data_IF_774422819297
#
_entry.id   IF_774422819297
#
_cell.length_a   1.000
_cell.length_b   1.000
_cell.length_c   1.000
_cell.angle_alpha   90.00
_cell.angle_beta   90.00
_cell.angle_gamma   90.00
#
_symmetry.space_group_name_H-M   'P 1'
#
loop_
_entity.id
_entity.type
_entity.pdbx_description
1 polymer ?
#
# COMPACT_ATOMS: atom_id res chain seq x y z
N UNK A 1 11.02 -17.51 17.37
CA UNK A 1 12.33 -16.41 17.60
C UNK A 1 12.68 -15.10 16.38
N UNK A 2 13.21 -14.19 17.00
CA UNK A 2 13.23 -13.51 16.02
C UNK A 2 15.12 -13.39 15.28
N UNK A 3 15.13 -12.35 14.11
CA UNK A 3 15.91 -12.69 13.10
C UNK A 3 17.51 -12.90 13.81
N UNK A 4 17.59 -12.36 14.47
CA UNK A 4 19.07 -12.05 15.50
C UNK A 4 19.34 -13.42 16.40
N UNK A 5 18.32 -14.64 16.89
CA UNK A 5 18.69 -15.57 17.29
C UNK A 5 18.41 -16.75 16.22
N UNK A 6 18.28 -16.66 15.05
CA UNK A 6 18.52 -17.23 14.50
C UNK A 6 20.15 -17.53 13.29
N UNK A 7 20.79 -16.59 13.09
CA UNK A 7 22.37 -16.65 13.17
C UNK A 7 23.03 -17.30 14.13
N UNK A 8 22.78 -16.98 15.26
CA UNK A 8 22.97 -18.32 15.99
C UNK A 8 23.32 -19.66 16.11
N UNK A 9 21.49 -19.83 16.05
CA UNK A 9 21.32 -21.52 15.97
C UNK A 9 21.97 -21.89 14.74
N UNK A 10 21.93 -21.34 13.40
CA UNK A 10 22.21 -21.57 12.54
C UNK A 10 23.99 -21.91 12.83
N UNK A 11 24.89 -21.09 13.47
CA UNK A 11 26.16 -21.01 13.82
C UNK A 11 26.35 -22.74 15.12
N UNK A 12 25.45 -23.00 15.72
CA UNK A 12 25.30 -23.58 16.48
C UNK A 12 25.34 -25.17 15.78
N UNK A 13 24.31 -25.16 14.84
CA UNK A 13 23.94 -26.28 13.47
C UNK A 13 25.45 -26.31 12.70
N UNK A 14 26.42 -25.45 12.24
CA UNK A 14 27.48 -25.61 11.73
C UNK A 14 28.60 -25.93 12.45
N UNK A 15 28.66 -25.33 14.15
CA UNK A 15 29.78 -26.12 14.65
C UNK A 15 29.52 -27.74 15.04
N UNK A 16 27.83 -28.23 15.28
CA UNK A 16 27.69 -29.56 15.30
C UNK A 16 28.44 -30.54 14.00
N UNK A 17 27.84 -29.76 12.65
CA UNK A 17 28.50 -30.64 11.65
C UNK A 17 29.40 -30.16 11.45
N UNK A 18 30.63 -29.69 12.09
CA UNK A 18 31.83 -29.37 11.79
C UNK A 18 33.04 -30.58 12.76
N UNK A 19 32.44 -30.30 13.93
CA UNK A 19 33.16 -31.04 14.94
C UNK A 19 32.71 -33.17 14.66
N UNK A 20 34.56 -33.68 14.68
CA UNK A 20 33.87 -35.37 14.66
C UNK A 20 33.85 -35.39 15.89
N UNK A 21 33.55 -34.94 16.95
CA UNK A 21 33.09 -35.32 17.98
C UNK A 21 31.52 -35.44 18.29
N UNK A 22 31.06 -35.01 17.53
CA UNK A 22 29.37 -34.69 17.69
C UNK A 22 28.96 -36.31 16.81
N UNK A 23 28.80 -37.16 16.97
CA UNK A 23 28.14 -38.49 15.68
C UNK A 23 26.35 -37.79 16.08
N UNK A 24 25.72 -37.68 16.95
CA UNK A 24 24.08 -37.17 16.95
C UNK A 24 23.87 -35.93 17.28
N UNK A 25 22.57 -35.59 17.20
CA UNK A 25 22.07 -34.31 17.77
C UNK A 25 20.63 -34.63 17.89
N UNK A 26 20.28 -33.88 19.22
CA UNK A 26 19.12 -33.62 19.82
C UNK A 26 18.55 -32.13 19.72
N UNK A 27 17.84 -31.65 19.18
CA UNK A 27 17.03 -30.23 19.02
C UNK A 27 15.81 -30.25 19.69
N UNK A 28 15.45 -29.52 21.00
CA UNK A 28 15.13 -29.53 21.97
C UNK A 28 13.96 -27.99 21.29
N UNK A 29 12.69 -28.58 21.03
CA UNK A 29 11.64 -27.50 20.09
C UNK A 29 10.42 -27.30 21.47
N UNK A 30 10.28 -25.64 21.13
CA UNK A 30 8.80 -25.42 22.05
C UNK A 30 9.15 -23.77 21.34
N UNK A 31 8.10 -24.01 20.59
CA UNK A 31 8.13 -22.77 19.63
C UNK A 31 7.08 -22.65 18.96
N UNK A 32 6.12 -21.69 18.80
CA UNK A 32 4.83 -21.17 17.66
C UNK A 32 5.49 -20.93 16.18
N UNK A 33 6.82 -20.64 16.21
CA UNK A 33 7.32 -20.49 14.65
C UNK A 33 8.23 -19.28 14.89
N UNK A 34 7.57 -18.50 13.39
CA UNK A 34 8.60 -16.93 13.68
C UNK A 34 8.42 -17.01 12.31
N UNK A 35 9.78 -15.45 12.19
CA UNK A 35 9.67 -14.99 10.51
C UNK A 35 10.05 -16.28 9.71
N UNK A 36 9.36 -16.32 8.34
CA UNK A 36 9.47 -17.57 7.02
C UNK A 36 10.87 -17.28 6.82
N UNK A 37 11.64 -16.67 6.65
CA UNK A 37 12.45 -16.32 6.15
C UNK A 37 13.83 -17.07 7.06
N UNK A 38 13.47 -16.73 8.12
CA UNK A 38 14.77 -17.10 9.48
C UNK A 38 14.82 -19.18 9.38
N UNK A 39 13.26 -19.36 8.94
CA UNK A 39 12.46 -20.53 9.87
C UNK A 39 13.46 -21.63 8.56
N UNK A 40 12.79 -20.68 7.06
CA UNK A 40 13.38 -21.62 5.75
C UNK A 40 15.38 -21.77 5.87
N UNK A 41 15.82 -20.75 6.61
CA UNK A 41 17.34 -20.69 7.12
C UNK A 41 17.50 -21.65 7.51
N UNK A 42 16.76 -22.60 8.99
CA UNK A 42 16.84 -23.28 10.17
C UNK A 42 16.81 -24.31 9.48
N UNK A 43 15.78 -24.40 8.60
CA UNK A 43 15.21 -25.62 8.14
C UNK A 43 16.34 -26.39 7.08
N UNK A 44 17.17 -25.67 6.06
CA UNK A 44 18.09 -26.24 5.54
C UNK A 44 19.32 -26.40 5.93
N UNK A 45 19.49 -25.68 7.51
CA UNK A 45 20.77 -25.81 8.24
C UNK A 45 20.52 -27.16 8.63
N UNK A 46 19.35 -27.69 9.18
CA UNK A 46 18.91 -29.16 9.86
C UNK A 46 18.63 -29.80 8.76
N UNK A 47 18.70 -29.34 8.21
CA UNK A 47 18.68 -30.78 6.82
C UNK A 47 20.04 -31.33 6.13
N UNK A 48 20.61 -29.98 6.18
CA UNK A 48 22.59 -30.39 5.83
C UNK A 48 22.85 -31.09 7.33
N UNK A 49 22.67 -31.28 7.85
CA UNK A 49 23.13 -31.49 9.25
C UNK A 49 22.32 -32.93 9.05
N UNK A 50 21.29 -33.68 8.84
CA UNK A 50 20.44 -34.72 9.02
C UNK A 50 21.22 -35.27 7.92
N UNK A 51 21.44 -35.11 7.01
CA UNK A 51 22.14 -35.56 6.10
C UNK A 51 23.69 -36.48 6.84
N UNK A 52 24.12 -35.76 7.38
CA UNK A 52 25.73 -36.14 7.69
C UNK A 52 25.39 -37.10 9.02
N UNK A 53 24.44 -36.86 9.72
CA UNK A 53 24.77 -37.28 11.54
C UNK A 53 23.11 -37.65 11.70
N UNK A 54 22.88 -38.20 13.10
CA UNK A 54 21.15 -38.64 13.45
C UNK A 54 20.90 -37.19 13.82
N UNK A 55 19.70 -36.99 13.30
CA UNK A 55 19.37 -35.65 13.92
C UNK A 55 18.24 -36.01 14.61
N UNK A 56 17.73 -35.55 15.77
CA UNK A 56 16.55 -36.07 16.00
C UNK A 56 15.48 -34.99 16.98
N UNK A 57 14.34 -34.38 16.46
CA UNK A 57 13.93 -32.96 16.95
C UNK A 57 13.05 -33.92 18.02
N UNK A 58 13.13 -33.26 19.61
CA UNK A 58 12.59 -33.35 20.50
C UNK A 58 11.47 -31.91 21.20
N UNK A 59 10.21 -32.51 20.44
CA UNK A 59 8.85 -31.75 21.14
C UNK A 59 8.59 -31.17 22.11
N UNK A 60 8.61 -30.56 23.16
CA UNK A 60 8.46 -30.85 24.37
C UNK A 60 7.28 -29.89 24.83
N UNK A 61 6.53 -28.59 24.11
CA UNK A 61 5.95 -28.23 23.92
C UNK A 61 5.46 -28.04 22.69
N UNK A 62 5.40 -26.93 21.98
CA UNK A 62 5.16 -26.57 20.77
C UNK A 62 6.14 -26.76 19.76
N UNK A 63 5.59 -27.74 18.51
CA UNK A 63 6.46 -27.16 17.78
C UNK A 63 5.54 -26.77 16.50
N UNK A 64 4.79 -25.61 16.12
CA UNK A 64 4.09 -25.00 15.20
C UNK A 64 4.63 -24.09 14.18
N UNK A 65 4.06 -24.11 12.84
CA UNK A 65 4.34 -23.23 11.86
C UNK A 65 5.80 -23.73 11.30
N UNK A 66 6.63 -22.71 11.43
CA UNK A 66 7.90 -22.32 10.91
C UNK A 66 8.84 -23.72 12.22
N UNK A 67 8.32 -23.77 13.00
CA UNK A 67 9.13 -24.74 14.11
C UNK A 67 8.68 -25.96 13.51
N UNK A 68 7.35 -26.34 13.19
CA UNK A 68 7.11 -27.71 12.76
C UNK A 68 8.08 -27.90 11.22
N UNK A 69 7.98 -27.23 10.43
CA UNK A 69 8.90 -26.56 9.48
C UNK A 69 10.62 -27.74 9.76
N UNK A 70 11.06 -27.07 10.44
CA UNK A 70 12.76 -27.17 11.09
C UNK A 70 12.63 -28.35 11.79
N UNK A 71 11.68 -29.13 12.22
CA UNK A 71 11.64 -29.74 13.14
C UNK A 71 11.33 -31.46 11.89
N UNK A 72 10.67 -30.95 11.08
CA UNK A 72 10.44 -32.14 9.91
C UNK A 72 11.84 -32.55 8.75
N UNK A 73 12.94 -30.89 9.04
CA UNK A 73 13.83 -31.58 8.19
C UNK A 73 14.34 -32.49 9.40
N UNK A 74 14.72 -32.80 10.54
CA UNK A 74 15.29 -33.97 11.48
C UNK A 74 14.83 -34.89 10.94
N UNK A 75 16.18 -35.90 10.71
CA UNK A 75 15.33 -37.37 10.59
C UNK A 75 14.51 -38.27 11.43
N UNK A 76 14.82 -38.08 12.80
CA UNK A 76 12.98 -38.44 13.58
C UNK A 76 12.26 -37.05 14.29
N UNK A 77 11.23 -37.30 14.86
CA UNK A 77 10.57 -36.60 15.56
C UNK A 77 9.90 -37.19 16.40
N UNK A 78 10.54 -36.58 17.79
CA UNK A 78 9.66 -37.43 19.58
C UNK A 78 9.33 -36.46 20.22
N UNK A 79 7.93 -36.75 20.45
CA UNK A 79 7.24 -35.73 21.08
C UNK A 79 6.30 -36.31 22.15
N UNK A 80 6.57 -35.20 23.53
CA UNK A 80 5.57 -35.65 24.56
C UNK A 80 3.78 -36.00 24.27
N UNK A 81 3.39 -36.36 24.92
CA UNK A 81 1.87 -37.28 24.48
C UNK A 81 0.77 -35.66 24.42
N UNK A 82 0.92 -34.48 25.22
CA UNK A 82 0.52 -33.42 25.88
C UNK A 82 1.23 -32.30 24.70
N UNK A 83 2.46 -32.95 23.71
CA UNK A 83 2.87 -31.75 22.88
C UNK A 83 2.12 -31.53 21.68
N UNK A 84 2.04 -30.35 20.89
CA UNK A 84 1.07 -29.76 19.75
C UNK A 84 2.24 -29.75 18.34
N UNK A 85 1.94 -30.06 17.66
CA UNK A 85 2.74 -30.05 16.11
C UNK A 85 1.84 -29.16 15.14
N UNK A 86 2.62 -29.19 13.78
CA UNK A 86 1.43 -28.68 12.85
C UNK A 86 1.66 -27.34 12.52
N UNK A 87 0.41 -26.77 12.04
CA UNK A 87 -0.23 -25.47 12.39
C UNK A 87 0.93 -24.86 11.10
N UNK A 88 0.67 -25.73 9.87
CA UNK A 88 1.72 -25.35 8.51
C UNK A 88 0.70 -24.30 7.53
N UNK A 89 1.22 -23.32 8.00
CA UNK A 89 0.34 -22.17 7.21
C UNK A 89 1.51 -20.66 7.47
N UNK A 90 1.02 -19.39 6.45
CA UNK A 90 1.55 -18.30 6.81
C UNK A 90 0.43 -17.25 6.73
N UNK A 91 0.98 -16.30 7.57
CA UNK A 91 0.10 -15.40 7.88
C UNK A 91 1.11 -13.96 7.06
N UNK A 92 0.49 -13.07 6.59
CA UNK A 92 1.13 -11.69 5.98
C UNK A 92 -0.07 -10.83 6.18
N UNK A 93 0.85 -9.23 5.88
CA UNK A 93 0.06 -8.40 5.93
C UNK A 93 0.15 -7.85 4.42
N UNK A 94 -0.98 -7.61 3.66
CA UNK A 94 -1.10 -7.00 2.41
C UNK A 94 -0.24 -5.44 2.23
N UNK A 95 0.28 -5.72 1.42
CA UNK A 95 0.75 -4.34 1.08
C UNK A 95 -0.51 -3.18 1.36
N UNK A 96 -0.33 -1.96 2.31
CA UNK A 96 -1.20 -0.92 1.79
C UNK A 96 -1.47 0.27 0.82
N UNK A 97 -2.52 0.68 0.01
CA UNK A 97 -2.50 1.27 -0.55
C UNK A 97 -2.23 2.68 -1.41
N UNK A 98 -1.47 2.87 -1.84
CA UNK A 98 -0.68 4.26 -1.62
C UNK A 98 -1.36 5.72 -1.98
N UNK A 99 -1.12 6.75 -1.19
CA UNK A 99 -1.63 7.96 -1.40
C UNK A 99 -0.80 8.67 -2.28
N UNK A 100 -1.07 9.57 -3.19
CA UNK A 100 0.17 10.14 -3.99
C UNK A 100 0.24 11.43 -3.13
N UNK A 101 1.32 11.40 -3.38
CA UNK A 101 2.51 12.76 -2.58
C UNK A 101 2.93 13.69 -3.56
N UNK A 102 3.02 14.99 -3.46
CA UNK A 102 3.45 16.11 -4.28
C UNK A 102 5.40 16.54 -3.28
N UNK A 103 5.38 16.08 -1.81
CA UNK A 103 6.52 16.41 -0.70
C UNK A 103 7.61 15.22 -0.76
N UNK A 104 6.83 13.72 -0.74
CA UNK A 104 7.27 12.68 -1.16
C UNK A 104 7.23 11.84 -2.17
N UNK A 105 8.86 11.75 -2.61
CA UNK A 105 8.87 11.89 -4.28
C UNK A 105 9.03 10.36 -3.94
N UNK A 106 8.68 9.03 -4.82
CA UNK A 106 9.77 7.55 -5.01
C UNK A 106 9.97 7.51 -6.32
N UNK A 107 10.66 6.58 -6.57
CA UNK A 107 10.97 6.79 -8.32
C UNK A 107 10.45 5.23 -9.11
N UNK A 108 8.96 4.88 -8.33
CA UNK A 108 8.47 3.84 -8.81
C UNK A 108 6.56 3.79 -8.14
N UNK A 109 6.05 2.66 -8.03
CA UNK A 109 4.65 2.55 -7.62
C UNK A 109 5.05 1.36 -6.84
N UNK A 110 5.98 0.98 -6.82
CA UNK A 110 6.13 -0.25 -5.89
C UNK A 110 6.98 0.37 -4.87
N UNK A 111 7.91 1.32 -4.65
CA UNK A 111 8.75 2.03 -4.07
C UNK A 111 8.61 1.90 -2.67
N UNK A 112 7.62 2.35 -2.23
CA UNK A 112 6.85 2.57 -1.19
C UNK A 112 6.46 1.25 -0.44
N UNK A 113 5.92 0.57 -1.27
CA UNK A 113 5.30 -0.96 -0.79
C UNK A 113 6.20 -2.03 -0.59
N UNK A 114 7.03 -2.04 -1.60
CA UNK A 114 7.99 -3.32 -1.72
C UNK A 114 7.76 -4.19 -2.82
N UNK A 115 6.43 -3.89 -2.45
CA UNK A 115 5.57 -5.42 -3.73
C UNK A 115 4.11 -4.48 -4.17
N UNK A 116 3.58 -5.56 -5.40
CA UNK A 116 2.52 -5.25 -5.95
C UNK A 116 1.09 -5.76 -4.77
N UNK A 117 -0.34 -5.31 -4.64
CA UNK A 117 -1.26 -5.45 -4.27
C UNK A 117 -1.91 -7.16 -4.37
N UNK A 118 -1.97 -6.37 -5.76
CA UNK A 118 -2.78 -7.49 -6.56
C UNK A 118 -1.76 -8.88 -6.61
N UNK A 119 -0.44 -8.93 -6.71
CA UNK A 119 0.20 -10.23 -7.30
C UNK A 119 0.86 -10.69 -5.84
N UNK A 120 0.67 -9.91 -4.80
CA UNK A 120 1.22 -10.50 -3.09
C UNK A 120 1.00 -11.77 -2.60
N UNK A 121 -0.61 -11.67 -2.53
CA UNK A 121 -1.08 -13.19 -2.47
C UNK A 121 -0.34 -14.68 -2.84
N UNK A 122 -0.29 -14.51 -4.28
CA UNK A 122 0.53 -15.16 -4.89
C UNK A 122 1.86 -15.55 -4.47
N UNK A 123 2.55 -14.75 -4.26
CA UNK A 123 4.06 -14.40 -3.72
C UNK A 123 3.56 -15.31 -2.42
N UNK A 124 2.87 -15.11 -1.53
CA UNK A 124 2.90 -15.70 -0.08
C UNK A 124 2.16 -17.09 -0.79
N UNK A 125 1.32 -17.39 -1.51
CA UNK A 125 0.69 -19.07 -1.69
C UNK A 125 1.94 -19.80 -2.83
N UNK A 126 2.84 -19.38 -2.88
CA UNK A 126 4.80 -19.57 -3.70
C UNK A 126 5.36 -20.06 -2.41
N UNK A 127 5.01 -19.22 -1.43
CA UNK A 127 6.47 -19.59 -0.19
C UNK A 127 5.57 -20.67 0.78
N UNK A 128 4.45 -20.78 0.65
CA UNK A 128 3.76 -22.26 1.66
C UNK A 128 3.92 -23.09 0.84
N UNK A 129 3.37 -22.69 -0.64
CA UNK A 129 3.84 -24.66 -1.26
C UNK A 129 4.89 -24.91 -1.31
N UNK A 130 6.57 -24.00 -1.89
CA UNK A 130 7.36 -24.66 -0.99
C UNK A 130 7.42 -25.13 0.29
N UNK A 131 7.31 -24.67 1.44
CA UNK A 131 7.52 -24.44 2.66
C UNK A 131 6.78 -26.34 3.22
N UNK A 132 4.74 -26.15 2.06
CA UNK A 132 4.22 -27.78 2.65
C UNK A 132 5.41 -28.84 1.55
N UNK A 133 5.70 -28.85 0.29
CA UNK A 133 7.07 -29.78 -0.39
C UNK A 133 8.03 -29.53 0.26
N UNK A 134 8.43 -29.08 0.48
CA UNK A 134 9.86 -29.49 1.85
C UNK A 134 9.49 -30.71 2.99
N UNK A 135 8.15 -30.14 3.76
CA UNK A 135 7.68 -31.01 4.51
C UNK A 135 7.30 -32.33 4.22
N UNK A 136 6.95 -32.49 2.96
CA UNK A 136 6.31 -33.64 2.31
C UNK A 136 7.67 -34.69 2.19
N UNK A 137 8.65 -34.02 1.51
CA UNK A 137 9.87 -34.18 1.06
C UNK A 137 10.71 -35.11 2.55
N UNK A 138 11.01 -33.94 3.10
CA UNK A 138 11.42 -34.70 4.28
C UNK A 138 10.83 -35.43 5.28
N UNK A 139 9.31 -35.45 5.02
CA UNK A 139 8.70 -36.35 6.13
C UNK A 139 8.71 -38.19 4.88
N UNK A 140 8.99 -37.63 3.96
CA UNK A 140 8.38 -38.88 2.56
C UNK A 140 7.62 -40.06 2.60
N UNK A 141 7.44 -41.33 3.17
CA UNK A 141 6.56 -42.26 2.90
C UNK A 141 5.69 -42.27 4.57
N UNK A 142 6.67 -41.20 5.51
CA UNK A 142 6.04 -41.06 6.74
C UNK A 142 4.46 -40.33 6.80
N UNK A 143 4.55 -39.36 5.74
CA UNK A 143 3.69 -38.74 5.98
C UNK A 143 2.59 -38.44 5.30
N UNK A 144 0.99 -38.79 6.00
CA UNK A 144 0.04 -39.34 5.41
C UNK A 144 -1.24 -38.41 4.92
N UNK A 145 -0.76 -37.38 5.40
CA UNK A 145 -1.68 -36.09 5.28
C UNK A 145 -0.91 -35.80 3.68
N UNK A 146 -2.00 -35.25 2.51
CA UNK A 146 -1.90 -34.75 1.50
C UNK A 146 -1.57 -33.30 1.31
N UNK A 147 -0.86 -32.50 0.39
CA UNK A 147 -0.64 -31.26 0.45
C UNK A 147 -1.75 -30.15 0.67
N UNK A 148 -2.73 -30.62 0.36
CA UNK A 148 -4.14 -29.91 1.02
C UNK A 148 -4.29 -30.12 2.04
N UNK A 149 -4.48 -31.04 2.86
CA UNK A 149 -4.75 -31.40 4.23
C UNK A 149 -3.89 -30.88 5.56
N UNK A 150 -2.17 -30.19 4.91
CA UNK A 150 -1.16 -29.83 5.64
C UNK A 150 -1.36 -28.45 5.52
N UNK A 151 -1.79 -27.78 4.50
CA UNK A 151 -1.94 -26.24 4.37
C UNK A 151 -3.17 -25.72 5.10
N UNK A 152 -4.03 -26.40 5.74
CA UNK A 152 -5.52 -26.25 6.36
C UNK A 152 -4.76 -25.45 7.36
N UNK A 153 -3.75 -25.29 7.89
CA UNK A 153 -3.14 -24.89 9.38
C UNK A 153 -3.60 -25.43 10.72
N UNK A 154 -3.98 -26.28 10.63
CA UNK A 154 -4.27 -27.14 11.62
C UNK A 154 -3.71 -27.87 12.99
N UNK A 155 -3.34 -27.57 14.03
CA UNK A 155 -3.02 -28.02 14.95
C UNK A 155 -3.35 -29.85 15.27
N UNK A 156 -2.04 -30.38 15.72
CA UNK A 156 -2.46 -31.75 16.09
C UNK A 156 -2.11 -32.09 17.64
N UNK A 157 -2.50 -32.73 18.21
CA UNK A 157 -1.98 -33.31 19.50
C UNK A 157 -0.58 -34.84 19.17
N UNK A 158 0.48 -34.76 19.61
CA UNK A 158 1.37 -35.88 19.54
C UNK A 158 0.68 -37.63 18.87
N UNK A 159 -0.72 -37.68 20.08
CA UNK A 159 -0.86 -38.81 19.53
C UNK A 159 -1.37 -39.05 18.41
N UNK A 160 -2.29 -37.95 18.01
CA UNK A 160 -2.55 -38.00 16.85
C UNK A 160 -2.03 -37.36 15.39
N UNK A 161 -0.83 -36.80 15.31
CA UNK A 161 0.26 -36.55 14.61
C UNK A 161 1.28 -37.82 14.82
N UNK A 162 1.09 -38.56 14.91
CA UNK A 162 2.09 -40.23 14.85
C UNK A 162 1.25 -41.18 14.10
N UNK A 163 -0.26 -40.65 13.89
CA UNK A 163 -0.97 -41.74 13.09
C UNK A 163 -1.08 -41.00 12.05
N UNK A 164 -1.07 -39.92 11.47
CA UNK A 164 -0.73 -38.61 10.74
C UNK A 164 0.45 -38.69 9.53
N UNK A 165 1.72 -39.23 10.60
CA UNK A 165 2.97 -39.27 10.47
C UNK A 165 3.68 -37.90 10.61
N UNK A 166 3.03 -36.89 11.80
CA UNK A 166 3.89 -35.70 11.65
C UNK A 166 4.78 -36.00 12.57
N UNK A 167 4.43 -36.84 13.48
CA UNK A 167 5.35 -37.12 14.56
C UNK A 167 6.06 -39.22 14.52
N UNK A 168 7.05 -38.93 14.84
CA UNK A 168 7.30 -40.55 14.77
C UNK A 168 7.31 -41.44 15.93
N UNK A 169 7.75 -40.78 17.23
CA UNK A 169 7.21 -41.52 18.35
C UNK A 169 6.63 -40.16 19.18
N UNK A 170 6.33 -40.91 20.55
CA UNK A 170 5.68 -40.38 21.61
C UNK A 170 7.05 -40.82 22.06
N UNK A 171 6.83 -40.10 23.14
CA UNK A 171 8.13 -39.86 24.08
C UNK A 171 8.81 -38.60 24.84
N UNK A 172 9.82 -38.64 25.83
CA UNK A 172 10.41 -37.60 26.56
C UNK A 172 11.62 -37.65 26.15
N UNK A 173 12.70 -36.30 26.40
CA UNK A 173 13.74 -36.00 25.96
C UNK A 173 14.79 -37.21 26.34
N UNK A 174 14.41 -37.93 27.23
CA UNK A 174 15.74 -39.10 27.45
C UNK A 174 15.23 -39.99 26.36
N UNK A 175 14.19 -40.22 25.98
CA UNK A 175 13.96 -40.70 24.75
C UNK A 175 14.64 -40.46 23.40
N UNK A 176 14.08 -39.57 23.52
CA UNK A 176 14.86 -38.73 22.18
C UNK A 176 16.23 -38.76 22.58
N UNK A 177 17.20 -38.84 23.47
CA UNK A 177 18.39 -38.61 23.41
C UNK A 177 19.17 -40.13 23.40
N UNK A 178 18.57 -41.21 23.76
CA UNK A 178 18.72 -42.78 23.69
C UNK A 178 17.73 -42.86 22.02
N UNK A 179 17.66 -42.62 21.45
CA UNK A 179 17.16 -42.50 20.14
C UNK A 179 18.43 -41.93 19.46
N UNK A 180 18.98 -41.00 19.98
CA UNK A 180 19.89 -40.56 19.05
C UNK A 180 20.88 -41.37 19.10
N UNK A 181 21.18 -41.44 20.31
CA UNK A 181 22.55 -42.52 20.43
C UNK A 181 22.34 -43.62 20.22
N UNK A 182 21.65 -44.75 20.27
CA UNK A 182 21.42 -45.92 19.12
C UNK A 182 21.47 -45.88 18.06
N UNK A 183 20.63 -44.47 16.89
CA UNK A 183 20.88 -44.73 15.75
C UNK A 183 22.29 -44.03 15.24
N UNK A 184 22.60 -43.99 16.09
CA UNK A 184 24.35 -42.98 15.52
C UNK A 184 25.57 -44.16 15.97
N UNK A 185 24.81 -45.62 16.65
CA UNK A 185 25.76 -46.26 17.17
C UNK A 185 26.43 -46.53 18.67
N UNK A 186 26.01 -45.77 18.86
CA UNK A 186 26.87 -45.32 20.52
C UNK A 186 26.21 -46.05 21.92
N UNK A 187 27.17 -46.40 22.28
CA UNK A 187 27.39 -47.19 23.52
C UNK A 187 27.64 -46.83 24.66
N UNK A 188 29.02 -45.48 24.68
CA UNK A 188 29.21 -45.18 25.75
C UNK A 188 29.29 -43.10 24.79
N UNK A 189 28.40 -42.58 26.05
CA UNK A 189 28.80 -41.07 25.19
C UNK A 189 28.45 -39.94 26.08
N UNK A 190 28.60 -38.79 26.50
CA UNK A 190 28.95 -37.53 26.91
C UNK A 190 27.67 -36.74 26.32
N UNK A 191 26.78 -36.12 26.94
CA UNK A 191 25.92 -34.89 26.38
C UNK A 191 26.18 -33.76 26.88
N UNK A 192 26.73 -33.20 25.53
CA UNK A 192 27.08 -31.73 25.67
C UNK A 192 25.92 -30.53 25.05
N UNK A 193 25.92 -29.82 25.91
CA UNK A 193 24.64 -28.81 25.35
C UNK A 193 25.46 -27.58 25.17
N UNK A 194 24.85 -27.26 23.61
CA UNK A 194 25.84 -26.48 22.33
C UNK A 194 25.48 -25.15 23.11
N UNK A 195 24.76 -24.80 23.73
CA UNK A 195 24.09 -23.55 24.03
C UNK A 195 24.36 -23.02 25.50
N UNK A 196 25.31 -23.58 26.28
CA UNK A 196 26.08 -23.39 27.39
C UNK A 196 27.32 -23.00 26.96
N UNK A 197 27.36 -21.48 27.60
CA UNK A 197 28.52 -20.60 27.46
C UNK A 197 28.70 -19.81 26.78
N UNK A 198 27.89 -19.98 25.53
CA UNK A 198 27.29 -18.58 24.98
C UNK A 198 26.07 -17.98 25.48
N UNK A 199 26.42 -16.53 26.25
CA UNK A 199 25.33 -16.13 26.40
C UNK A 199 24.36 -15.43 25.25
N UNK A 200 23.17 -16.13 24.55
CA UNK A 200 22.21 -15.27 23.66
C UNK A 200 22.74 -13.65 24.20
N UNK A 201 23.37 -13.47 22.93
CA UNK A 201 23.53 -11.71 22.74
C UNK A 201 22.55 -11.28 23.61
N UNK A 202 21.90 -10.26 24.63
CA UNK A 202 21.11 -9.97 25.16
C UNK A 202 19.81 -9.43 24.71
N UNK A 203 18.63 -10.30 24.16
CA UNK A 203 17.35 -10.07 23.83
C UNK A 203 17.43 -8.65 23.42
N UNK A 204 18.16 -8.07 22.17
CA UNK A 204 17.54 -6.54 21.92
C UNK A 204 15.90 -6.45 22.16
N UNK A 205 15.84 -5.81 22.73
CA UNK A 205 14.46 -5.50 22.94
C UNK A 205 13.57 -5.70 21.71
N UNK A 206 12.36 -5.66 21.46
CA UNK A 206 11.82 -6.24 20.24
C UNK A 206 11.83 -4.80 19.40
N UNK A 207 12.36 -3.84 19.88
CA UNK A 207 12.59 -2.28 19.77
C UNK A 207 13.95 -1.98 19.03
N UNK A 208 14.70 -2.48 18.31
CA UNK A 208 15.27 -2.49 17.63
C UNK A 208 14.26 -3.32 16.09
N UNK A 209 13.20 -2.68 16.47
CA UNK A 209 12.23 -2.52 15.37
C UNK A 209 13.10 -0.90 14.65
N UNK A 210 13.17 -1.12 13.25
CA UNK A 210 13.47 0.00 12.34
C UNK A 210 12.26 0.80 12.50
N UNK A 211 11.85 1.50 13.70
CA UNK A 211 11.45 2.45 13.90
C UNK A 211 12.20 3.98 13.60
N UNK A 212 13.02 3.57 12.18
CA UNK A 212 13.39 4.04 11.52
C UNK A 212 12.24 5.17 10.75
N UNK A 213 11.19 5.53 11.12
CA UNK A 213 10.22 6.01 10.09
C UNK A 213 10.98 7.36 9.11
N UNK A 214 9.95 7.29 7.90
CA UNK A 214 10.27 8.45 7.14
C UNK A 214 10.19 9.65 8.02
N UNK A 215 9.40 9.76 9.06
CA UNK A 215 9.40 11.49 9.69
C UNK A 215 10.53 11.28 10.63
N UNK A 216 11.70 9.99 10.92
CA UNK A 216 12.34 10.45 12.15
C UNK A 216 13.94 10.60 11.05
N UNK A 217 13.79 9.75 9.98
CA UNK A 217 14.70 9.93 8.90
C UNK A 217 14.52 11.31 8.94
N UNK A 218 13.68 11.89 8.00
CA UNK A 218 13.35 13.33 7.34
C UNK A 218 13.88 14.44 8.55
N UNK A 219 12.95 14.13 9.30
CA UNK A 219 13.67 15.17 10.58
C UNK A 219 15.16 15.33 11.52
N UNK A 220 15.79 14.31 10.59
CA UNK A 220 17.56 14.78 10.98
C UNK A 220 18.42 15.64 10.26
N UNK A 221 17.16 15.37 8.90
CA UNK A 221 17.98 16.18 7.74
C UNK A 221 17.04 17.76 7.49
N UNK A 222 18.01 19.15 7.52
CA UNK A 222 17.31 20.42 7.59
C UNK A 222 17.12 20.58 6.32
N UNK A 223 17.55 19.81 4.87
CA UNK A 223 17.22 20.43 3.91
C UNK A 223 16.82 19.00 2.76
N UNK A 224 16.53 19.49 1.63
CA UNK A 224 16.02 18.25 0.63
C UNK A 224 17.12 17.44 0.45
N UNK A 225 16.75 15.87 0.95
CA UNK A 225 17.91 14.83 0.95
C UNK A 225 17.62 13.53 0.29
N UNK A 226 18.09 13.12 -0.90
CA UNK A 226 17.81 11.98 -1.72
C UNK A 226 18.43 10.85 -0.54
N UNK A 227 18.02 9.75 -0.73
CA UNK A 227 18.09 8.39 -0.38
C UNK A 227 17.94 7.14 -0.26
N UNK A 228 18.82 6.42 -0.91
CA UNK A 228 18.77 5.36 -1.32
C UNK A 228 18.76 4.01 -0.54
N UNK A 229 17.50 4.34 0.13
CA UNK A 229 16.89 3.21 0.59
C UNK A 229 15.36 2.68 0.84
N UNK A 230 15.04 1.39 1.33
CA UNK A 230 13.54 1.29 1.20
C UNK A 230 12.78 1.14 3.27
N UNK A 231 12.41 1.92 3.43
CA UNK A 231 11.61 1.67 4.68
C UNK A 231 10.05 1.38 4.97
N UNK A 232 9.96 0.07 5.51
CA UNK A 232 8.72 -0.58 5.42
C UNK A 232 8.12 1.28 6.31
N UNK A 233 6.27 1.55 5.92
CA UNK A 233 5.52 2.19 5.77
C UNK A 233 4.90 2.55 7.68
N UNK A 234 5.83 1.80 8.32
CA UNK A 234 4.52 2.28 9.95
C UNK A 234 5.51 3.65 10.32
N UNK A 235 4.36 4.72 10.19
CA UNK A 235 4.10 5.97 10.63
C UNK A 235 4.28 7.31 9.40
N UNK A 236 3.75 7.09 8.71
CA UNK A 236 2.80 8.42 8.01
C UNK A 236 1.55 8.97 8.62
N UNK A 237 2.07 10.59 8.52
CA UNK A 237 1.28 11.46 8.79
C UNK A 237 1.83 12.69 8.88
N UNK A 238 1.28 13.37 7.43
CA UNK A 238 1.44 14.50 6.76
C UNK A 238 0.80 15.64 7.52
N UNK A 239 0.89 16.45 8.19
CA UNK A 239 0.18 17.80 8.50
C UNK A 239 0.48 18.81 7.20
N UNK A 240 -0.56 18.53 6.51
CA UNK A 240 -0.49 20.10 5.53
C UNK A 240 -0.52 21.49 6.04
N UNK A 241 0.65 22.31 6.27
CA UNK A 241 0.12 23.59 6.85
C UNK A 241 -0.22 24.48 6.02
N UNK A 242 -0.37 24.51 5.03
CA UNK A 242 -1.04 25.36 3.70
C UNK A 242 -1.56 25.76 2.76
N UNK A 243 -2.81 24.77 3.71
CA UNK A 243 -3.99 24.88 3.46
C UNK A 243 -4.61 25.78 3.48
N UNK A 244 -5.82 26.93 2.49
CA UNK A 244 -6.68 27.92 3.06
C UNK A 244 -7.21 27.73 4.10
N UNK A 245 -6.76 28.14 5.58
CA UNK A 245 -7.81 28.22 6.89
C UNK A 245 -8.21 29.32 6.57
N UNK A 246 -9.77 29.05 6.74
CA UNK A 246 -10.48 30.35 7.11
C UNK A 246 -9.66 31.89 7.32
N UNK A 247 -9.81 33.11 6.46
CA UNK A 247 -10.19 34.37 6.56
C UNK A 247 -10.84 34.85 5.98
N UNK A 248 -12.35 35.11 5.79
CA UNK A 248 -13.71 35.65 5.94
C UNK A 248 -12.93 37.00 5.70
N UNK A 249 -13.06 37.40 4.19
CA UNK A 249 -12.99 38.40 4.14
C UNK A 249 -13.78 38.79 2.39
N UNK A 250 -14.88 39.28 2.69
CA UNK A 250 -15.65 39.70 1.44
C UNK A 250 -14.94 40.60 0.39
N UNK A 251 -14.36 40.02 -0.50
CA UNK A 251 -14.16 41.07 -1.77
C UNK A 251 -15.47 41.81 -2.54
N UNK A 252 -16.00 42.94 -2.35
CA UNK A 252 -16.93 43.42 -3.37
C UNK A 252 -15.85 43.97 -4.22
N UNK A 253 -16.11 43.64 -5.69
CA UNK A 253 -15.61 44.30 -7.02
C UNK A 253 -16.73 44.90 -7.33
N UNK A 254 -16.47 46.27 -7.42
CA UNK A 254 -17.27 46.76 -8.01
C UNK A 254 -17.52 47.08 -9.91
N UNK A 255 -16.33 46.16 -10.14
CA UNK A 255 -16.09 46.46 -11.92
C UNK A 255 -16.44 44.54 -12.23
N UNK A 256 -16.60 43.67 -11.42
CA UNK A 256 -16.40 42.41 -12.38
C UNK A 256 -17.91 41.78 -12.69
N UNK A 257 -18.24 41.49 -13.35
CA UNK A 257 -19.37 41.20 -14.48
C UNK A 257 -20.05 39.86 -14.31
N UNK A 258 -19.47 38.90 -13.48
CA UNK A 258 -19.75 37.86 -13.06
C UNK A 258 -18.98 37.44 -12.13
N UNK A 259 -20.15 36.50 -10.89
CA UNK A 259 -19.88 36.06 -9.70
C UNK A 259 -19.40 34.70 -9.95
N UNK A 260 -18.39 34.14 -9.48
CA UNK A 260 -18.07 32.58 -9.60
C UNK A 260 -18.24 32.09 -7.78
N UNK A 261 -18.55 31.45 -7.55
CA UNK A 261 -18.79 30.68 -6.40
C UNK A 261 -17.71 29.76 -6.28
N UNK A 262 -16.74 29.49 -5.30
CA UNK A 262 -16.10 28.48 -4.80
C UNK A 262 -16.22 27.91 -3.66
N UNK A 263 -16.99 26.45 -3.29
CA UNK A 263 -17.42 25.78 -2.45
C UNK A 263 -16.81 25.51 -0.93
N UNK A 264 -16.22 25.86 -0.35
CA UNK A 264 -15.31 25.22 1.14
C UNK A 264 -16.56 24.91 1.92
N UNK A 265 -18.15 24.86 2.07
CA UNK A 265 -19.04 24.38 2.86
C UNK A 265 -18.98 22.61 3.31
N UNK A 266 -17.76 21.78 2.76
CA UNK A 266 -18.02 20.63 2.90
C UNK A 266 -16.60 20.27 3.06
N UNK A 267 -15.99 21.13 4.06
CA UNK A 267 -14.17 21.53 4.57
C UNK A 267 -13.57 20.87 3.17
N UNK A 268 -13.84 21.39 1.64
CA UNK A 268 -13.61 21.40 0.14
C UNK A 268 -12.13 21.63 0.61
N UNK A 269 -11.01 21.29 -0.14
CA UNK A 269 -9.73 21.17 -0.17
C UNK A 269 -9.15 22.05 -1.19
N UNK A 270 -8.84 23.05 -0.91
CA UNK A 270 -7.64 24.11 -2.03
C UNK A 270 -6.62 24.61 -1.41
N UNK A 271 -5.05 24.95 -2.06
CA UNK A 271 -3.98 25.40 -1.36
C UNK A 271 -4.03 27.32 -2.14
N UNK A 272 -3.45 27.66 -1.17
CA UNK A 272 -3.19 29.59 -1.26
C UNK A 272 -3.08 29.56 -3.00
N UNK A 273 -1.88 28.50 -2.86
CA UNK A 273 -1.71 29.16 -4.52
C UNK A 273 -2.61 28.41 -5.94
N UNK A 274 -3.57 27.70 -5.24
CA UNK A 274 -4.34 27.10 -6.76
C UNK A 274 -5.16 28.16 -6.92
N UNK A 275 -5.89 28.65 -5.29
CA UNK A 275 -6.84 29.71 -5.44
C UNK A 275 -6.62 30.87 -5.76
N UNK A 276 -4.67 31.51 -5.96
CA UNK A 276 -4.48 32.80 -6.50
C UNK A 276 -4.49 32.47 -7.72
N UNK A 277 -3.99 30.94 -8.41
CA UNK A 277 -3.93 31.02 -9.93
C UNK A 277 -5.33 31.12 -10.43
N UNK A 278 -6.55 30.54 -9.50
CA UNK A 278 -7.83 30.65 -10.31
C UNK A 278 -8.50 31.93 -10.52
N UNK A 279 -8.07 32.23 -9.05
CA UNK A 279 -8.37 34.04 -8.80
C UNK A 279 -7.80 34.92 -9.31
N UNK A 280 -6.99 34.91 -10.57
CA UNK A 280 -6.13 36.00 -11.27
C UNK A 280 -6.55 35.92 -12.74
N UNK A 281 -7.19 33.92 -12.92
CA UNK A 281 -7.77 33.75 -13.98
C UNK A 281 -8.66 34.17 -14.82
N UNK A 282 -9.47 34.20 -13.45
CA UNK A 282 -11.18 34.55 -13.15
C UNK A 282 -11.35 35.73 -13.82
N UNK A 283 -10.51 36.56 -12.85
CA UNK A 283 -10.56 38.25 -12.68
C UNK A 283 -10.13 38.87 -14.16
N UNK A 284 -9.03 38.03 -14.85
CA UNK A 284 -8.82 38.28 -16.30
C UNK A 284 -9.99 38.43 -17.20
N UNK A 285 -10.75 37.83 -17.20
CA UNK A 285 -11.87 36.95 -17.82
C UNK A 285 -13.33 38.23 -17.35
N UNK A 286 -13.32 39.37 -15.94
CA UNK A 286 -14.27 39.95 -15.27
C UNK A 286 -15.15 39.42 -14.63
N UNK A 287 -14.84 37.96 -13.92
CA UNK A 287 -15.20 37.41 -12.79
C UNK A 287 -14.26 37.51 -11.69
N UNK A 288 -15.48 37.52 -10.61
CA UNK A 288 -14.46 37.66 -9.07
C UNK A 288 -14.94 36.47 -8.70
N UNK A 289 -14.09 35.65 -7.51
CA UNK A 289 -14.87 34.79 -7.15
C UNK A 289 -14.89 34.90 -5.48
N UNK A 290 -16.12 34.38 -5.41
CA UNK A 290 -16.80 34.66 -3.78
C UNK A 290 -16.62 33.10 -3.02
N UNK A 291 -16.16 33.37 -2.06
CA UNK A 291 -15.94 31.92 -1.03
C UNK A 291 -17.09 31.87 -0.41
N UNK A 292 -18.08 30.59 -0.68
CA UNK A 292 -18.72 29.75 0.32
C UNK A 292 -18.06 28.81 1.74
N UNK A 293 -18.63 29.24 2.64
CA UNK A 293 -18.12 28.33 3.89
C UNK A 293 -18.95 27.56 4.62
N UNK A 294 -20.70 27.83 4.01
CA UNK A 294 -21.35 26.91 4.59
C UNK A 294 -22.55 26.98 3.55
N UNK A 295 -23.43 25.61 3.78
CA UNK A 295 -24.38 25.18 3.36
C UNK A 295 -25.58 26.08 2.72
N UNK A 296 -25.90 27.45 3.73
CA UNK A 296 -26.77 28.31 3.93
C UNK A 296 -26.68 28.82 2.71
N UNK A 297 -25.26 29.29 3.00
CA UNK A 297 -24.47 31.03 2.06
C UNK A 297 -24.12 29.99 0.55
N UNK A 298 -23.86 28.92 0.54
CA UNK A 298 -24.33 27.98 -0.85
C UNK A 298 -25.35 27.98 -1.77
N UNK A 299 -26.67 27.94 -0.67
CA UNK A 299 -28.01 28.10 -1.44
C UNK A 299 -28.34 29.48 -2.13
N UNK A 300 -28.11 30.28 -1.39
CA UNK A 300 -27.87 31.89 -1.53
C UNK A 300 -27.34 32.09 -2.98
N UNK A 301 -25.75 32.20 -2.71
CA UNK A 301 -24.90 32.55 -3.62
C UNK A 301 -24.69 31.81 -5.09
N UNK A 302 -26.07 30.52 -4.89
CA UNK A 302 -25.75 29.73 -6.56
C UNK A 302 -26.87 30.66 -6.96
N UNK A 303 -27.78 31.50 -6.57
CA UNK A 303 -28.91 32.06 -7.00
C UNK A 303 -28.22 33.31 -8.27
N UNK A 304 -26.99 33.71 -7.84
CA UNK A 304 -26.71 34.84 -8.80
C UNK A 304 -24.79 34.46 -9.58
N UNK A 305 -24.32 33.29 -9.52
CA UNK A 305 -23.07 32.64 -9.68
C UNK A 305 -23.46 31.53 -11.11
N UNK A 306 -22.70 32.55 -11.77
CA UNK A 306 -22.15 32.12 -13.39
C UNK A 306 -21.19 30.77 -13.33
N UNK A 307 -20.80 30.68 -12.56
CA UNK A 307 -19.57 29.04 -12.37
C UNK A 307 -19.52 28.83 -10.69
N UNK A 308 -20.07 27.74 -10.56
CA UNK A 308 -19.76 26.88 -9.07
C UNK A 308 -18.52 26.25 -9.03
N UNK A 309 -17.65 26.04 -8.53
CA UNK A 309 -16.11 25.66 -8.19
C UNK A 309 -16.14 24.68 -6.97
N UNK A 310 -15.94 23.16 -7.17
CA UNK A 310 -15.81 22.37 -6.42
C UNK A 310 -14.34 21.74 -6.12
N UNK A 311 -13.85 22.47 -4.63
CA UNK A 311 -12.30 21.75 -5.00
C UNK A 311 -11.60 20.36 -3.60
N UNK A 312 -12.20 19.13 -4.44
CA UNK A 312 -11.49 18.26 -3.26
C UNK A 312 -12.60 17.97 -1.64
N UNK A 313 -13.99 18.03 -1.80
CA UNK A 313 -14.54 17.69 -0.80
C UNK A 313 -13.94 16.76 0.18
N UNK A 314 -14.34 17.02 1.68
CA UNK A 314 -13.80 15.91 2.69
C UNK A 314 -15.13 15.32 3.69
N UNK A 315 -16.05 16.15 3.35
CA UNK A 315 -17.49 15.75 3.77
C UNK A 315 -18.57 15.58 2.90
N UNK A 316 -19.39 14.86 3.26
CA UNK A 316 -20.65 14.38 2.22
C UNK A 316 -21.65 15.27 2.09
N UNK A 317 -21.71 15.68 0.68
CA UNK A 317 -23.32 16.59 0.25
C UNK A 317 -24.53 15.76 1.13
N UNK A 318 -25.66 16.84 1.27
CA UNK A 318 -26.75 15.88 1.71
C UNK A 318 -27.71 16.05 0.51
N UNK A 319 -29.25 15.11 0.89
CA UNK A 319 -29.81 15.11 -0.47
C UNK A 319 -30.32 16.61 -0.73
N UNK A 320 -30.83 17.44 0.05
CA UNK A 320 -31.35 18.64 -0.08
C UNK A 320 -29.77 19.65 -0.86
N UNK A 321 -28.83 19.95 -0.32
CA UNK A 321 -27.45 20.32 -1.12
C UNK A 321 -27.29 20.03 -2.14
N UNK A 322 -27.72 18.85 -2.45
CA UNK A 322 -27.52 18.00 -3.76
C UNK A 322 -28.48 18.42 -4.75
N UNK A 323 -29.47 18.52 -4.57
CA UNK A 323 -31.12 18.90 -4.78
C UNK A 323 -30.68 20.52 -5.47
N UNK A 324 -30.18 21.19 -4.68
CA UNK A 324 -29.91 22.78 -4.73
C UNK A 324 -28.67 22.97 -5.74
N UNK A 325 -27.88 21.92 -5.99
CA UNK A 325 -26.72 22.23 -7.13
C UNK A 325 -27.37 22.02 -8.31
N UNK A 326 -28.66 20.71 -8.33
CA UNK A 326 -29.01 20.33 -9.55
C UNK A 326 -29.68 21.15 -10.01
N UNK A 327 -30.63 22.13 -9.45
CA UNK A 327 -31.53 23.15 -9.80
C UNK A 327 -30.83 24.15 -10.35
N UNK A 328 -29.55 24.74 -9.71
CA UNK A 328 -28.79 25.33 -10.16
C UNK A 328 -28.32 25.36 -11.72
N UNK A 329 -27.89 23.67 -11.96
CA UNK A 329 -27.60 23.64 -13.19
C UNK A 329 -28.86 23.26 -14.48
N UNK A 330 -29.56 23.56 -13.66
CA UNK A 330 -31.11 23.38 -14.67
C UNK A 330 -31.18 25.21 -14.85
N UNK A 331 -31.25 25.61 -14.13
CA UNK A 331 -31.24 27.00 -14.63
C UNK A 331 -29.81 27.80 -15.21
N UNK A 332 -29.14 27.15 -15.93
CA UNK A 332 -28.03 27.32 -16.30
C UNK A 332 -27.22 27.55 -15.95
N UNK A 333 -26.34 27.48 -14.71
CA UNK A 333 -25.18 27.33 -13.86
C UNK A 333 -24.24 26.26 -14.24
N UNK A 334 -23.01 26.50 -14.30
CA UNK A 334 -21.61 25.74 -15.19
C UNK A 334 -21.09 25.08 -13.56
N UNK A 335 -20.45 23.36 -13.66
CA UNK A 335 -19.56 23.66 -12.12
C UNK A 335 -18.43 23.07 -13.12
N UNK A 336 -16.98 23.75 -12.07
CA UNK A 336 -15.98 22.95 -12.29
C UNK A 336 -15.68 21.92 -10.81
N UNK A 337 -15.32 20.49 -11.25
CA UNK A 337 -15.17 19.72 -10.11
C UNK A 337 -14.00 19.40 -10.31
N UNK A 338 -13.09 19.81 -9.42
CA UNK A 338 -11.53 19.52 -9.22
C UNK A 338 -11.77 18.25 -7.87
N UNK A 339 -10.69 17.19 -8.21
CA UNK A 339 -11.06 16.62 -7.23
C UNK A 339 -8.86 15.54 -7.28
N UNK A 340 -8.56 15.71 -6.21
CA UNK A 340 -6.89 15.30 -6.13
C UNK A 340 -7.08 13.93 -5.26
N UNK A 341 -6.48 12.97 -5.37
CA UNK A 341 -6.48 12.16 -4.71
C UNK A 341 -4.89 11.71 -3.32
N UNK A 342 -4.67 13.02 -3.47
CA UNK A 342 -3.77 13.60 -2.60
C UNK A 342 -4.17 14.09 -1.41
N UNK A 343 -5.45 14.34 -1.66
CA UNK A 343 -5.79 15.40 -0.66
C UNK A 343 -6.97 14.73 0.50
N UNK A 344 -8.31 13.93 -0.41
CA UNK A 344 -9.09 12.99 0.22
C UNK A 344 -9.54 11.86 -0.30
N UNK A 345 -10.66 11.19 0.17
CA UNK A 345 -10.76 10.57 -0.79
C UNK A 345 -11.90 10.14 -1.69
N UNK A 346 -12.05 9.56 -2.77
CA UNK A 346 -12.85 10.24 -4.11
C UNK A 346 -14.80 9.84 -3.59
N UNK A 347 -14.60 8.72 -2.41
CA UNK A 347 -16.07 8.41 -2.15
C UNK A 347 -16.84 9.66 -1.46
N UNK A 348 -15.84 10.96 -1.37
CA UNK A 348 -16.61 12.62 -0.36
C UNK A 348 -17.61 13.03 -2.08
N UNK A 349 -16.31 13.25 -3.25
CA UNK A 349 -16.92 13.74 -4.26
C UNK A 349 -17.60 13.41 -4.83
N UNK A 350 -17.93 11.50 -4.89
CA UNK A 350 -18.58 10.76 -5.53
C UNK A 350 -20.07 10.80 -4.60
N UNK A 351 -20.44 11.70 -3.45
CA UNK A 351 -21.56 11.78 -2.50
C UNK A 351 -22.13 12.93 -3.48
N UNK A 352 -22.14 13.65 -4.45
CA UNK A 352 -22.56 14.72 -5.48
C UNK A 352 -22.67 13.99 -6.92
N UNK A 353 -21.14 13.84 -6.96
CA UNK A 353 -20.53 13.71 -8.54
C UNK A 353 -21.51 12.61 -9.53
N UNK A 354 -22.08 11.76 -8.83
CA UNK A 354 -22.30 10.44 -9.25
C UNK A 354 -23.87 11.04 -9.50
N UNK A 355 -24.57 11.87 -8.98
CA UNK A 355 -26.14 12.54 -9.45
C UNK A 355 -25.55 13.22 -10.72
N UNK A 356 -24.26 13.90 -10.85
CA UNK A 356 -24.10 14.68 -12.29
C UNK A 356 -23.90 13.51 -12.87
N UNK A 357 -23.40 12.12 -13.44
CA UNK A 357 -23.17 11.32 -14.01
C UNK A 357 -21.72 10.77 -13.97
N UNK A 358 -21.45 11.23 -13.20
CA UNK A 358 -19.38 11.37 -12.80
C UNK A 358 -19.14 10.41 -11.76
N UNK A 359 -18.05 10.03 -11.78
CA UNK A 359 -17.37 9.03 -10.85
C UNK A 359 -16.15 8.71 -10.94
N UNK A 360 -15.75 9.69 -9.91
CA UNK A 360 -14.19 10.09 -9.66
C UNK A 360 -13.36 8.17 -8.64
N UNK A 361 -12.36 7.80 -9.68
CA UNK A 361 -11.99 6.82 -8.62
C UNK A 361 -11.26 6.78 -7.77
N UNK A 362 -10.39 6.09 -6.50
CA UNK A 362 -9.64 6.18 -5.74
C UNK A 362 -8.46 5.29 -6.39
N UNK A 363 -7.63 6.20 -5.78
CA UNK A 363 -5.77 5.77 -5.92
C UNK A 363 -5.62 6.80 -7.15
N UNK A 364 -4.37 6.93 -7.67
CA UNK A 364 -3.69 7.59 -9.10
C UNK A 364 -3.41 6.76 -10.11
N UNK A 365 -3.04 7.76 -10.99
CA UNK A 365 -2.70 6.93 -12.43
C UNK A 365 -1.09 7.84 -12.46
N UNK A 366 0.04 6.72 -13.24
CA UNK A 366 1.26 6.39 -13.79
C UNK A 366 1.61 6.11 -15.19
N UNK A 367 2.56 6.34 -15.61
CA UNK A 367 3.06 6.25 -16.76
C UNK A 367 4.57 6.21 -16.63
N UNK A 368 5.56 4.60 -16.57
CA UNK A 368 6.56 4.16 -16.59
C UNK A 368 7.54 5.08 -17.69
N UNK A 369 6.58 5.29 -18.60
CA UNK A 369 7.76 5.80 -19.81
C UNK A 369 7.23 6.98 -20.63
N UNK A 370 5.98 7.55 -20.97
CA UNK A 370 5.52 8.61 -21.66
C UNK A 370 4.98 9.60 -20.03
N UNK A 371 6.15 9.72 -18.99
CA UNK A 371 5.83 10.79 -17.98
C UNK A 371 6.43 11.90 -18.05
N UNK A 372 6.36 12.87 -17.71
CA UNK A 372 7.05 14.64 -17.71
C UNK A 372 7.70 14.36 -16.49
N UNK A 373 9.02 13.69 -16.00
CA UNK A 373 10.14 13.88 -15.55
C UNK A 373 10.15 12.71 -14.34
N UNK A 374 8.79 12.47 -14.23
CA UNK A 374 8.06 11.77 -13.17
C UNK A 374 7.12 10.99 -13.41
N UNK A 375 7.35 9.33 -13.11
CA UNK A 375 5.57 8.29 -13.29
C UNK A 375 4.64 8.78 -12.83
N UNK A 376 4.67 9.63 -12.11
CA UNK A 376 2.94 10.50 -11.61
C UNK A 376 2.60 10.93 -12.58
N UNK A 377 3.36 11.73 -13.09
CA UNK A 377 3.46 12.98 -14.21
C UNK A 377 3.12 12.71 -15.52
N UNK A 378 1.83 12.02 -15.57
CA UNK A 378 1.01 11.65 -16.74
C UNK A 378 0.92 12.72 -18.03
N UNK A 379 1.34 12.36 -19.14
CA UNK A 379 1.03 13.53 -20.09
C UNK A 379 -0.96 12.91 -20.28
N UNK A 380 -1.71 13.86 -20.95
CA UNK A 380 -3.06 13.87 -21.10
C UNK A 380 -3.17 15.21 -22.27
N UNK A 381 -4.25 14.22 -23.36
CA UNK A 381 -4.04 15.08 -24.54
C UNK A 381 -5.75 14.69 -24.69
N UNK A 382 -6.50 15.83 -25.47
CA UNK A 382 -7.80 16.20 -25.79
C UNK A 382 -8.29 14.70 -26.95
N UNK A 383 -9.35 14.23 -26.48
CA UNK A 383 -10.16 13.23 -27.18
C UNK A 383 -10.65 14.05 -28.46
N UNK A 384 -11.40 15.21 -28.52
CA UNK A 384 -12.35 16.08 -29.22
C UNK A 384 -11.55 17.82 -29.46
N UNK A 385 -11.49 18.19 -30.87
CA UNK A 385 -11.11 19.35 -30.89
C UNK A 385 -12.35 20.65 -30.17
N UNK A 386 -12.39 21.44 -29.41
CA UNK A 386 -13.85 22.28 -28.98
C UNK A 386 -13.09 23.22 -28.36
N UNK A 387 -13.57 24.13 -27.69
CA UNK A 387 -13.55 25.16 -26.96
C UNK A 387 -12.77 25.03 -25.57
N UNK A 388 -12.92 23.87 -24.90
CA UNK A 388 -11.88 23.84 -24.10
C UNK A 388 -10.51 23.12 -24.62
N UNK A 389 -10.59 22.44 -25.71
CA UNK A 389 -8.63 21.86 -26.30
C UNK A 389 -8.45 22.62 -27.42
N UNK A 390 -9.03 24.09 -27.38
CA UNK A 390 -8.23 25.02 -28.51
C UNK A 390 -7.08 25.31 -28.03
N UNK A 391 -5.81 25.08 -29.05
CA UNK A 391 -4.70 25.20 -29.16
C UNK A 391 -3.95 24.40 -27.66
N UNK A 392 -4.39 23.12 -27.43
CA UNK A 392 -3.74 22.61 -26.44
C UNK A 392 -3.54 20.99 -27.37
N UNK A 393 -2.25 21.10 -27.02
CA UNK A 393 -1.54 19.32 -27.82
C UNK A 393 -1.22 19.22 -26.51
N UNK A 394 -0.82 18.72 -25.49
CA UNK A 394 -0.80 18.32 -24.45
C UNK A 394 -0.73 19.04 -23.09
N UNK A 395 -1.25 18.27 -21.90
CA UNK A 395 -1.09 18.69 -20.67
C UNK A 395 -0.29 17.59 -19.52
N UNK A 396 -0.28 18.41 -18.58
CA UNK A 396 0.31 17.04 -17.21
C UNK A 396 -0.39 17.16 -16.09
N UNK A 397 -0.28 16.19 -15.82
CA UNK A 397 -0.91 16.20 -14.51
C UNK A 397 0.10 15.29 -13.45
N UNK A 398 -0.46 15.87 -12.13
CA UNK A 398 0.61 14.92 -11.23
C UNK A 398 0.23 14.10 -10.44
N UNK A 399 -0.88 14.39 -9.92
CA UNK A 399 -1.63 13.05 -8.83
C UNK A 399 -3.19 12.90 -9.92
N UNK A 400 -2.96 12.59 -11.20
CA UNK A 400 -4.54 12.30 -11.68
C UNK A 400 -4.86 10.83 -10.91
N UNK A 401 -6.65 11.05 -11.22
CA UNK A 401 -6.78 9.44 -10.97
C UNK A 401 -7.81 9.60 -13.05
N UNK A 402 -8.67 8.05 -12.46
CA UNK A 402 -9.49 8.35 -13.61
C UNK A 402 -11.26 8.62 -13.28
N UNK A 403 -11.63 9.45 -13.89
CA UNK A 403 -12.85 9.49 -13.93
C UNK A 403 -14.07 8.62 -14.73
N UNK A 404 -14.95 7.70 -14.65
CA UNK A 404 -15.89 7.06 -14.91
C UNK A 404 -16.86 8.22 -15.21
N UNK A 405 -17.36 8.46 -17.13
CA UNK A 405 -18.77 8.89 -17.27
C UNK A 405 -19.01 8.52 -18.54
N UNK A 406 -20.80 8.99 -18.79
CA UNK A 406 -20.85 8.93 -20.13
C UNK A 406 -20.62 9.66 -20.91
N UNK A 407 -19.87 10.82 -20.79
CA UNK A 407 -19.78 11.74 -21.01
C UNK A 407 -18.99 11.62 -22.50
N UNK A 408 -19.08 12.48 -23.84
CA UNK A 408 -18.53 12.12 -24.97
C UNK A 408 -17.27 12.67 -25.40
N UNK A 409 -16.85 13.58 -24.63
CA UNK A 409 -16.10 15.36 -24.74
C UNK A 409 -15.03 14.75 -23.13
N UNK A 410 -13.68 14.16 -23.43
CA UNK A 410 -12.95 13.83 -22.70
C UNK A 410 -11.44 14.54 -22.56
N UNK A 411 -10.54 14.53 -22.01
CA UNK A 411 -8.86 14.02 -21.89
C UNK A 411 -8.50 12.65 -21.57
N UNK A 412 -7.86 11.96 -22.60
CA UNK A 412 -7.39 11.25 -22.38
C UNK A 412 -5.25 10.99 -21.88
N UNK A 413 -5.65 10.18 -20.83
CA UNK A 413 -4.08 10.06 -20.56
C UNK A 413 -3.07 9.04 -21.27
N UNK A 414 -1.64 9.33 -21.84
CA UNK A 414 -1.07 8.88 -22.37
C UNK A 414 -0.64 7.21 -22.53
N UNK A 415 -1.11 6.39 -23.93
CA UNK A 415 -0.60 5.28 -23.88
C UNK A 415 -0.05 4.26 -22.98
N UNK A 416 0.30 3.56 -22.33
CA UNK A 416 0.64 2.86 -21.54
C UNK A 416 0.32 3.48 -19.93
N UNK A 417 -0.13 4.30 -19.61
CA UNK A 417 -0.56 4.80 -18.41
C UNK A 417 -1.45 3.62 -17.63
N UNK A 418 -1.15 3.87 -16.16
CA UNK A 418 -1.47 2.32 -15.32
C UNK A 418 -2.37 2.84 -14.62
N UNK A 419 -3.10 2.23 -13.83
CA UNK A 419 -3.92 2.72 -12.53
C UNK A 419 -2.91 2.08 -11.27
N UNK A 420 -3.10 2.56 -10.32
CA UNK A 420 -2.78 1.82 -9.03
C UNK A 420 -3.46 0.77 -8.71
N UNK A 421 -4.76 1.26 -8.46
CA UNK A 421 -5.39 0.17 -7.81
C UNK A 421 -5.81 -1.15 -8.84
N UNK A 422 -5.63 -0.74 -9.75
CA UNK A 422 -6.33 -2.17 -10.99
C UNK A 422 -5.00 -2.67 -11.42
N UNK A 423 -3.58 -2.06 -11.59
CA UNK A 423 -2.24 -2.71 -11.92
C UNK A 423 -2.28 -2.99 -13.39
N UNK A 424 -3.21 -2.61 -13.67
CA UNK A 424 -3.32 -2.57 -15.38
C UNK A 424 -3.82 -1.34 -15.99
N UNK A 425 -3.33 -1.12 -17.64
CA UNK A 425 -3.05 0.01 -18.75
C UNK A 425 -4.91 -0.48 -18.84
N UNK A 426 -5.12 0.80 -19.15
CA UNK A 426 -6.32 0.71 -19.67
C UNK A 426 -6.40 2.24 -20.45
N UNK A 427 -7.64 2.57 -21.27
CA UNK A 427 -8.16 3.75 -21.57
C UNK A 427 -8.59 5.14 -20.32
N UNK A 428 -7.64 5.76 -19.67
CA UNK A 428 -7.85 6.19 -18.43
C UNK A 428 -8.17 7.77 -18.75
N UNK A 429 -9.33 7.87 -18.37
CA UNK A 429 -9.85 9.60 -18.55
C UNK A 429 -9.75 10.31 -17.51
N UNK A 430 -8.84 11.40 -17.21
CA UNK A 430 -8.79 12.09 -16.21
C UNK A 430 -9.09 13.36 -16.18
N UNK A 431 -9.60 13.16 -17.36
CA UNK A 431 -10.99 15.27 -17.14
C UNK A 431 -12.03 14.52 -18.42
N UNK A 432 -13.59 14.52 -17.84
CA UNK A 432 -14.62 14.47 -18.31
C UNK A 432 -15.06 15.60 -18.54
N UNK A 433 -16.21 15.93 -19.94
CA UNK A 433 -16.76 17.46 -19.36
C UNK A 433 -18.34 17.25 -20.68
N UNK A 434 -18.83 18.50 -20.37
CA UNK A 434 -20.27 18.13 -21.11
C UNK A 434 -20.17 19.78 -21.10
N UNK A 435 -21.35 20.42 -21.76
CA UNK A 435 -21.48 21.48 -22.18
C UNK A 435 -21.92 22.39 -20.47
N UNK A 436 -22.58 22.28 -19.70
CA UNK A 436 -22.31 22.83 -18.41
C UNK A 436 -21.29 22.12 -17.00
N UNK A 437 -20.66 20.94 -16.86
CA UNK A 437 -19.57 20.25 -16.38
C UNK A 437 -18.60 20.28 -16.77
N UNK A 438 -17.50 20.45 -16.18
CA UNK A 438 -16.15 20.41 -16.53
C UNK A 438 -15.41 18.92 -14.92
N UNK A 439 -15.71 18.26 -15.21
CA UNK A 439 -14.45 17.58 -14.16
C UNK A 439 -12.95 17.14 -14.29
N UNK A 440 -12.10 17.40 -13.26
CA UNK A 440 -10.54 17.17 -13.52
C UNK A 440 -10.25 16.72 -12.27
N UNK A 441 -9.70 15.14 -12.59
CA UNK A 441 -9.35 14.36 -11.20
C UNK A 441 -7.55 14.70 -11.26
N UNK A 442 -7.33 15.62 -11.23
CA UNK A 442 -5.86 16.19 -10.50
C UNK A 442 -6.53 17.80 -10.16
N UNK A 443 -5.97 18.14 -9.10
CA UNK A 443 -6.01 19.35 -8.55
C UNK A 443 -4.44 20.31 -8.71
N UNK A 444 -3.48 19.26 -9.29
CA UNK A 444 -1.98 19.91 -8.88
C UNK A 444 -1.67 20.90 -9.91
N UNK A 445 -2.05 20.32 -11.07
CA UNK A 445 -1.88 21.87 -12.43
C UNK A 445 -1.93 22.76 -12.19
N UNK A 446 -3.46 23.38 -11.15
CA UNK A 446 -3.05 24.56 -10.67
C UNK A 446 -1.95 25.06 -9.92
N UNK A 447 -1.25 24.21 -8.92
CA UNK A 447 -0.02 25.08 -8.89
C UNK A 447 0.95 25.93 -9.21
N UNK A 448 0.78 27.07 -9.02
CA UNK A 448 1.76 28.04 -9.79
C UNK A 448 2.74 27.58 -10.79
N UNK A 449 3.81 26.68 -10.27
CA UNK A 449 4.90 26.06 -10.47
C UNK A 449 4.21 25.28 -11.90
N UNK A 450 3.34 24.74 -11.87
CA UNK A 450 2.67 23.20 -12.57
C UNK A 450 2.06 23.74 -13.51
N UNK A 451 1.73 25.44 -13.63
CA UNK A 451 0.78 26.00 -14.79
C UNK A 451 2.03 25.91 -15.62
N UNK A 452 3.04 26.28 -15.84
CA UNK A 452 4.58 26.42 -16.77
C UNK A 452 4.71 25.21 -17.68
N UNK A 453 4.29 24.05 -16.97
CA UNK A 453 4.58 22.44 -17.69
C UNK A 453 3.17 22.67 -18.90
N UNK A 454 3.81 21.65 -20.12
CA UNK A 454 3.10 21.44 -21.44
C UNK A 454 2.48 23.25 -21.19
N UNK A 455 0.88 22.80 -22.01
CA UNK A 455 0.14 23.61 -22.31
C UNK A 455 -1.00 23.80 -20.89
N UNK A 456 -0.23 23.38 -19.97
CA UNK A 456 -0.94 23.43 -18.56
C UNK A 456 -1.89 24.95 -18.64
N UNK A 457 -1.12 26.26 -18.56
CA UNK A 457 -1.50 27.34 -18.52
C UNK A 457 -2.44 27.70 -19.35
N UNK A 458 -2.62 27.38 -20.58
CA UNK A 458 -3.41 27.84 -22.05
C UNK A 458 -5.04 27.07 -21.48
N UNK A 459 -4.58 25.66 -20.93
CA UNK A 459 -5.68 24.87 -20.34
C UNK A 459 -6.63 25.14 -19.38
N UNK A 460 -6.24 26.23 -18.52
CA UNK A 460 -6.35 26.49 -17.51
C UNK A 460 -7.15 28.07 -18.05
N UNK A 461 -6.93 29.00 -19.07
CA UNK A 461 -7.87 29.67 -19.70
C UNK A 461 -8.55 29.22 -20.44
N UNK A 462 -8.59 27.92 -21.16
CA UNK A 462 -9.75 27.71 -21.77
C UNK A 462 -10.76 27.37 -20.76
N UNK A 463 -10.64 26.78 -20.06
CA UNK A 463 -11.93 26.12 -18.74
C UNK A 463 -12.23 27.23 -17.87
N UNK A 464 -11.87 28.47 -17.66
CA UNK A 464 -12.46 29.98 -17.51
C UNK A 464 -13.32 30.11 -18.66
N UNK A 465 -12.39 30.63 -20.05
CA UNK A 465 -13.30 30.79 -21.30
C UNK A 465 -14.40 29.84 -21.22
N UNK A 466 -14.17 28.32 -21.34
CA UNK A 466 -14.98 27.20 -21.73
C UNK A 466 -16.45 27.82 -20.53
N UNK A 467 -16.23 28.03 -19.38
CA UNK A 467 -17.44 27.94 -18.01
C UNK A 467 -17.86 29.19 -18.12
N UNK A 468 -17.53 30.20 -18.71
CA UNK A 468 -17.87 31.85 -19.01
C UNK A 468 -19.17 31.97 -20.19
N UNK A 469 -18.69 31.19 -21.26
CA UNK A 469 -18.90 31.40 -22.26
C UNK A 469 -18.67 32.24 -22.81
N UNK A 470 -17.22 32.88 -22.99
CA UNK A 470 -16.93 34.12 -23.40
C UNK A 470 -16.34 33.24 -25.01
N UNK A 471 -16.58 33.85 -26.00
CA UNK A 471 -15.96 33.88 -27.20
C UNK A 471 -15.51 34.68 -27.58
N UNK A 472 -14.01 34.85 -28.21
CA UNK A 472 -13.48 35.68 -28.64
C UNK A 472 -13.76 36.80 -29.39
#
# INVERSE_FOLDING_TARGET
MSEYNSSFYVSLIYRALKSNDIKAVVIYIDSPGGVASTMESMFYAVRKLSEEKVTVAYVGGMAASGAYYVASACRYIVASPSSVVGNVGIIAVVPPLVVPSEYVIETGPYKATGFSYLYFPFNVSHILEKMANNIIEARRNRIRLTFHEIIQGKLYFAVEAIRLGLVDYEGSLIDAIELAAREAGLREYDIIYLNKGESSLPILPETLSWNITYSSLLSRYSKPTILLLYVPRASFTFIREDMLRYYSRECHSSVASYEVVLDLSHKNLITLLQFQTLQEKFMRYGAYIKIVASSEELTYALDKAKVLIIPTPSLDYSDEEIKVVMDYLDKGGRILLLFDPSLSYAYYMNSLSSRLGIVFSEGYLYNMKNCFGYYRNIYVYPSTADDLSENVSAIVLFTATHIYSNFTSYFEASNGTMSLVTENEDLFKPIVYSEKIVAIGDQTFLNTLNTCVADNRLFIDNIVRYLLKEKD
#
